data_IF_270057580420
#
_entry.id   IF_270057580420
#
_cell.length_a   1.000
_cell.length_b   1.000
_cell.length_c   1.000
_cell.angle_alpha   90.00
_cell.angle_beta   90.00
_cell.angle_gamma   90.00
#
_symmetry.space_group_name_H-M   'P 1'
#
loop_
_entity.id
_entity.type
_entity.pdbx_description
1 polymer ?
#
# COMPACT_ATOMS: atom_id res chain seq x y z
N UNK A 1 2.08 0.41 -0.83
CA UNK A 1 1.74 0.04 0.76
C UNK A 1 0.41 -0.09 0.51
N UNK A 2 -0.41 -0.92 1.35
CA UNK A 2 -2.06 -1.33 1.75
C UNK A 2 -1.75 -1.27 3.00
N UNK A 3 -2.86 -0.65 3.62
CA UNK A 3 -3.87 -1.07 4.99
C UNK A 3 -5.02 -0.96 4.88
N UNK A 4 -5.55 -2.20 5.70
CA UNK A 4 -7.26 -2.38 5.60
C UNK A 4 -7.40 -1.19 6.90
N UNK A 5 -8.73 -0.81 6.58
CA UNK A 5 -9.05 -0.01 7.83
C UNK A 5 -9.72 -0.45 8.90
N UNK A 6 -9.78 -2.12 9.03
CA UNK A 6 -10.41 -2.66 10.10
C UNK A 6 -8.81 -2.95 10.52
N UNK A 7 -7.85 -2.79 10.21
CA UNK A 7 -6.53 -3.81 11.16
C UNK A 7 -6.17 -2.72 12.42
N UNK A 8 -7.41 -3.19 12.77
CA UNK A 8 -7.39 -2.13 14.50
C UNK A 8 -7.08 -3.30 15.45
N UNK A 9 -6.86 -2.89 16.52
CA UNK A 9 -6.88 -3.45 17.92
C UNK A 9 -8.21 -3.73 18.73
N UNK A 10 -7.84 -4.84 19.76
CA UNK A 10 -9.65 -4.84 20.33
C UNK A 10 -9.90 -4.12 21.04
N UNK A 11 -9.52 -2.64 21.02
CA UNK A 11 -10.86 -0.94 21.11
C UNK A 11 -10.59 -0.39 20.00
N UNK A 12 -10.37 -0.68 18.83
CA UNK A 12 -11.11 -0.27 17.66
C UNK A 12 -9.66 0.58 17.17
N UNK A 13 -8.47 0.91 18.09
CA UNK A 13 -7.54 1.64 17.65
C UNK A 13 -6.80 1.25 16.43
N UNK A 14 -6.31 1.86 15.31
CA UNK A 14 -5.63 1.30 14.57
C UNK A 14 -4.15 1.41 14.82
N UNK A 15 -3.72 1.25 15.70
CA UNK A 15 -2.50 1.70 15.99
C UNK A 15 -1.40 0.19 16.11
N UNK A 16 -2.17 -0.91 15.68
CA UNK A 16 -0.72 -1.80 15.11
C UNK A 16 -0.28 -1.93 13.58
N UNK A 17 -1.18 -1.27 13.09
CA UNK A 17 -1.02 -1.16 11.24
C UNK A 17 -1.38 -0.13 10.77
N UNK A 18 -2.63 0.44 10.95
CA UNK A 18 -3.05 1.24 10.21
C UNK A 18 -2.38 2.28 10.00
N UNK A 19 -2.73 3.39 11.34
CA UNK A 19 -1.67 4.53 11.90
C UNK A 19 -0.29 4.32 11.42
N UNK A 20 0.29 3.00 12.31
CA UNK A 20 2.19 3.18 11.69
C UNK A 20 1.77 3.19 9.88
N UNK A 21 0.94 2.84 9.36
CA UNK A 21 1.22 2.94 7.67
C UNK A 21 0.96 4.06 7.21
N UNK A 22 0.00 4.84 7.80
CA UNK A 22 -0.18 6.77 7.51
C UNK A 22 0.64 7.47 7.73
N UNK A 23 1.23 6.77 9.15
CA UNK A 23 2.75 7.72 9.47
C UNK A 23 3.81 7.78 8.65
N UNK A 24 4.15 6.23 8.23
CA UNK A 24 5.03 6.02 7.29
C UNK A 24 4.95 6.79 6.12
N UNK A 25 4.03 6.83 5.35
CA UNK A 25 3.52 7.59 4.16
C UNK A 25 3.76 9.09 4.24
N UNK A 26 3.19 9.62 5.51
CA UNK A 26 3.76 10.84 5.86
C UNK A 26 4.76 11.04 6.05
N UNK A 27 5.84 10.16 6.92
CA UNK A 27 7.42 10.69 6.68
C UNK A 27 7.97 10.38 5.19
N UNK A 28 7.76 9.78 4.68
CA UNK A 28 7.98 9.30 3.33
C UNK A 28 7.92 10.67 2.21
N UNK A 29 6.44 11.29 2.35
CA UNK A 29 6.07 12.10 1.34
C UNK A 29 6.97 13.19 1.65
N UNK A 30 7.09 13.68 3.33
CA UNK A 30 7.74 14.86 3.83
C UNK A 30 9.46 14.63 3.48
N UNK A 31 9.47 13.42 2.82
CA UNK A 31 11.25 13.51 2.29
C UNK A 31 11.52 13.06 0.86
N UNK A 32 10.03 13.56 0.28
CA UNK A 32 10.11 13.78 -1.25
C UNK A 32 10.19 12.37 -1.90
N UNK A 33 9.85 11.52 -1.47
CA UNK A 33 10.17 9.86 -2.08
C UNK A 33 8.15 10.17 -2.64
N UNK A 34 8.31 9.59 -4.25
CA UNK A 34 6.84 8.63 -4.51
C UNK A 34 6.49 7.57 -4.06
N UNK A 35 5.60 8.09 -3.79
CA UNK A 35 4.39 7.06 -2.54
C UNK A 35 3.42 6.44 -3.20
N UNK A 36 3.10 5.34 -3.21
CA UNK A 36 2.30 4.46 -3.84
C UNK A 36 1.54 3.84 -2.73
N UNK A 37 0.55 4.61 -2.44
CA UNK A 37 -0.78 4.26 -0.70
C UNK A 37 -2.10 3.57 -1.00
N UNK A 38 -2.75 2.73 -1.24
CA UNK A 38 -3.82 2.44 -1.15
C UNK A 38 -4.64 1.78 0.53
N UNK A 39 -5.37 2.47 0.64
CA UNK A 39 -6.70 1.74 1.72
C UNK A 39 -7.70 0.97 1.52
N UNK A 40 -8.36 -0.15 1.81
CA UNK A 40 -9.43 -0.97 1.80
C UNK A 40 -10.45 -1.21 2.97
N UNK A 41 -11.29 -1.49 2.83
CA UNK A 41 -12.13 -2.00 3.74
C UNK A 41 -12.07 -3.69 4.04
N UNK A 42 -10.60 -3.66 4.32
CA UNK A 42 -10.43 -5.01 5.16
C UNK A 42 -10.04 -4.99 6.25
N UNK A 43 -9.51 -6.23 7.03
CA UNK A 43 -8.54 -6.43 7.72
C UNK A 43 -7.15 -6.73 8.05
N UNK A 44 -6.66 -7.97 8.49
CA UNK A 44 -5.26 -8.90 7.70
C UNK A 44 -5.68 -9.73 7.12
N UNK A 45 -6.37 -9.37 5.81
CA UNK A 45 -6.77 -10.73 5.19
C UNK A 45 -6.51 -11.19 3.72
N UNK A 46 -6.36 -11.91 3.70
CA UNK A 46 -5.74 -12.64 2.32
C UNK A 46 -6.99 -12.40 1.07
N UNK A 47 -7.56 -12.11 1.26
CA UNK A 47 -8.69 -12.08 0.40
C UNK A 47 -8.52 -10.40 -0.66
N UNK A 48 -7.76 -9.87 0.29
CA UNK A 48 -7.81 -8.49 0.19
C UNK A 48 -6.40 -8.33 -0.80
N UNK A 49 -5.06 -9.19 0.08
CA UNK A 49 -3.37 -9.18 -0.57
C UNK A 49 -3.47 -9.90 -1.78
N UNK A 50 -4.41 -10.69 -2.24
CA UNK A 50 -3.73 -11.20 -3.47
C UNK A 50 -4.20 -9.99 -4.77
N UNK A 51 -5.24 -9.23 -4.16
CA UNK A 51 -5.75 -8.21 -5.49
C UNK A 51 -4.44 -7.00 -5.15
N UNK A 52 -3.75 -6.79 -3.58
CA UNK A 52 -3.25 -5.61 -3.55
C UNK A 52 -1.95 -5.73 -3.61
N UNK A 53 -1.28 -7.00 -3.45
CA UNK A 53 -0.20 -7.17 -4.31
C UNK A 53 0.21 -7.26 -5.46
N UNK A 54 -1.05 -7.37 -6.48
CA UNK A 54 -0.89 -7.13 -7.69
C UNK A 54 -0.46 -6.03 -8.07
N UNK A 55 -1.54 -4.93 -7.65
CA UNK A 55 -1.41 -3.83 -7.94
C UNK A 55 0.11 -3.09 -7.37
N UNK A 56 0.72 -3.17 -6.11
CA UNK A 56 1.78 -3.20 -5.78
C UNK A 56 2.97 -3.38 -7.01
N UNK A 57 2.85 -4.78 -7.59
CA UNK A 57 3.63 -5.29 -8.52
C UNK A 57 3.65 -4.35 -9.92
N UNK A 58 2.69 -3.92 -10.17
CA UNK A 58 2.05 -3.19 -10.89
C UNK A 58 2.61 -1.72 -11.23
N UNK A 59 2.16 -1.34 -10.21
CA UNK A 59 3.13 0.28 -9.86
C UNK A 59 4.74 0.31 -9.55
N UNK A 60 5.30 -0.80 -9.06
CA UNK A 60 6.69 -0.84 -9.21
C UNK A 60 7.30 -1.29 -10.41
N UNK A 61 6.84 -2.15 -11.14
CA UNK A 61 7.39 -2.84 -12.78
C UNK A 61 7.05 -2.74 -13.62
N UNK A 62 5.33 -2.17 -13.85
CA UNK A 62 4.32 -2.31 -15.32
C UNK A 62 5.15 -1.32 -15.81
N UNK A 63 6.03 -0.25 -15.58
CA UNK A 63 6.54 0.43 -16.87
C UNK A 63 7.58 -0.13 -17.46
N UNK A 64 8.30 -1.46 -17.27
CA UNK A 64 9.12 -2.43 -17.83
C UNK A 64 8.71 -3.13 -19.44
N UNK A 65 7.37 -3.34 -19.32
CA UNK A 65 6.80 -4.47 -20.14
C UNK A 65 6.46 -3.35 -21.24
N UNK A 66 6.22 -2.18 -21.43
CA UNK A 66 5.25 -0.94 -21.76
C UNK A 66 6.20 -0.42 -23.02
N UNK A 67 7.52 -0.70 -22.67
CA UNK A 67 8.46 -0.20 -23.52
C UNK A 67 9.13 -0.61 -24.83
N UNK A 68 8.33 0.04 -25.76
CA UNK A 68 8.87 -0.92 -27.14
C UNK A 68 10.41 -0.47 -27.67
N UNK A 69 11.44 -1.02 -27.72
CA UNK A 69 12.53 -1.14 -27.69
C UNK A 69 13.06 0.14 -29.00
N UNK A 70 13.90 0.90 -27.97
CA UNK A 70 14.20 1.98 -29.19
C UNK A 70 15.62 1.91 -30.37
N UNK A 71 14.71 1.88 -31.27
CA UNK A 71 15.19 1.58 -32.56
C UNK A 71 16.63 2.30 -32.68
#
# INVERSE_FOLDING_TARGET
>A
MDAGVFAVDSRGNGGAILEPSRHRRDVLLAKGYEVHYQQFNSGHDYLNWRGTLADGLIALAGTDIARPPSR
#
